data_IF_575551895706
#
_entry.id   IF_575551895706
#
_cell.length_a   1.000
_cell.length_b   1.000
_cell.length_c   1.000
_cell.angle_alpha   90.00
_cell.angle_beta   90.00
_cell.angle_gamma   90.00
#
_symmetry.space_group_name_H-M   'P 1'
#
loop_
_entity.id
_entity.type
_entity.pdbx_description
1 polymer ?
#
# COMPACT_ATOMS: atom_id res chain seq x y z
N UNK A 1 37.06 -18.25 8.15
CA UNK A 1 36.83 -17.64 6.49
C UNK A 1 35.42 -18.01 6.14
N UNK A 2 34.42 -17.39 5.91
CA UNK A 2 34.15 -16.32 5.75
C UNK A 2 32.66 -15.99 6.48
N UNK A 3 31.98 -15.52 7.72
CA UNK A 3 30.65 -15.89 7.63
C UNK A 3 30.39 -14.58 7.60
N UNK A 4 29.26 -14.46 6.56
CA UNK A 4 28.72 -13.35 5.77
C UNK A 4 27.64 -13.23 6.54
N UNK A 5 27.70 -11.98 7.57
CA UNK A 5 26.78 -11.03 8.53
C UNK A 5 26.28 -10.50 7.47
N UNK A 6 25.21 -10.81 7.01
CA UNK A 6 23.67 -10.62 6.52
C UNK A 6 23.01 -9.47 7.85
N UNK A 7 23.55 -8.51 8.07
CA UNK A 7 22.67 -8.12 9.24
C UNK A 7 21.73 -6.95 7.87
N UNK A 8 20.70 -7.60 7.59
CA UNK A 8 19.71 -6.53 6.96
C UNK A 8 18.17 -6.64 8.11
N UNK A 9 18.27 -5.24 8.61
CA UNK A 9 17.84 -4.97 8.95
C UNK A 9 16.15 -5.31 8.99
N UNK A 10 15.25 -5.46 10.09
CA UNK A 10 13.84 -6.71 9.73
C UNK A 10 12.83 -5.77 10.16
N UNK A 11 12.98 -4.56 9.40
CA UNK A 11 11.37 -3.47 9.52
C UNK A 11 10.13 -3.90 8.50
N UNK A 12 10.75 -4.95 7.18
CA UNK A 12 9.64 -5.01 6.60
C UNK A 12 8.52 -6.08 6.67
N UNK A 13 8.25 -5.81 8.29
CA UNK A 13 7.08 -6.68 8.39
C UNK A 13 5.75 -6.16 8.63
N UNK A 14 4.67 -6.35 7.80
CA UNK A 14 3.60 -5.20 7.91
C UNK A 14 3.23 -4.73 9.72
N UNK A 15 2.35 -4.46 10.13
CA UNK A 15 1.84 -3.85 11.23
C UNK A 15 0.80 -5.30 11.87
N UNK A 16 0.12 -6.28 11.01
CA UNK A 16 -0.61 -7.04 11.04
C UNK A 16 0.39 -8.17 11.03
N UNK A 17 1.55 -8.32 10.32
CA UNK A 17 2.33 -8.78 10.60
C UNK A 17 3.38 -9.31 11.92
N UNK A 18 3.57 -7.89 12.54
CA UNK A 18 3.91 -7.60 13.98
C UNK A 18 2.72 -8.29 15.16
N UNK A 19 1.55 -7.65 14.69
CA UNK A 19 0.58 -8.81 15.75
C UNK A 19 0.40 -10.02 15.54
N UNK A 20 0.74 -11.06 14.46
CA UNK A 20 0.69 -12.07 14.63
C UNK A 20 1.79 -12.30 15.00
N UNK A 21 3.15 -11.83 14.47
CA UNK A 21 4.32 -12.09 15.55
C UNK A 21 3.72 -12.50 17.16
N UNK A 22 3.45 -11.09 17.76
CA UNK A 22 3.16 -11.33 19.18
C UNK A 22 2.22 -12.43 19.47
N UNK A 23 0.79 -12.39 18.60
CA UNK A 23 0.40 -14.26 18.86
C UNK A 23 1.18 -14.86 19.02
N UNK A 24 2.08 -15.09 17.96
CA UNK A 24 2.51 -16.77 17.70
C UNK A 24 3.31 -16.51 19.28
N UNK A 25 3.94 -15.76 18.97
CA UNK A 25 5.46 -15.40 20.46
C UNK A 25 4.25 -15.52 21.80
N UNK A 26 2.92 -15.04 21.97
CA UNK A 26 2.23 -15.43 23.01
C UNK A 26 1.58 -16.98 23.26
N UNK A 27 1.57 -17.72 22.11
CA UNK A 27 0.75 -18.83 21.73
C UNK A 27 2.33 -19.90 22.33
N UNK A 28 3.57 -19.71 21.88
CA UNK A 28 4.88 -20.11 22.28
C UNK A 28 4.74 -20.39 23.82
N UNK A 29 4.27 -19.24 24.15
CA UNK A 29 4.69 -19.23 25.64
C UNK A 29 3.29 -20.48 26.31
N UNK A 30 2.28 -19.82 26.27
CA UNK A 30 0.88 -20.49 26.45
C UNK A 30 0.99 -21.72 26.38
N UNK A 31 1.40 -22.42 25.32
CA UNK A 31 1.21 -23.72 25.12
C UNK A 31 1.69 -25.08 25.50
N UNK A 32 3.41 -24.21 25.49
CA UNK A 32 4.61 -25.24 25.99
C UNK A 32 4.79 -26.12 24.91
N UNK A 33 3.84 -26.08 23.68
CA UNK A 33 4.38 -26.98 22.33
C UNK A 33 4.74 -26.20 21.10
N UNK A 34 5.45 -26.86 20.23
CA UNK A 34 6.14 -26.81 18.98
C UNK A 34 5.04 -26.39 17.92
N UNK A 35 4.64 -24.50 18.04
CA UNK A 35 4.12 -23.88 17.28
C UNK A 35 4.50 -23.69 15.87
N UNK A 36 4.11 -24.30 14.82
CA UNK A 36 4.61 -23.73 13.41
C UNK A 36 4.16 -22.56 12.84
N UNK A 37 5.01 -21.71 12.05
CA UNK A 37 4.12 -20.68 11.52
C UNK A 37 4.79 -20.60 10.17
N UNK A 38 4.38 -20.13 9.10
CA UNK A 38 3.79 -20.41 7.65
C UNK A 38 3.45 -18.90 7.17
N UNK A 39 4.69 -17.89 7.07
CA UNK A 39 4.13 -16.73 6.18
C UNK A 39 4.13 -16.35 4.88
N UNK A 40 3.01 -16.13 4.17
CA UNK A 40 2.81 -16.33 2.80
C UNK A 40 2.33 -14.88 2.56
N UNK A 41 2.46 -14.33 1.00
CA UNK A 41 2.18 -12.93 1.13
C UNK A 41 1.57 -13.95 -0.56
N UNK A 42 -0.26 -13.16 -0.92
CA UNK A 42 -0.59 -13.54 -1.89
C UNK A 42 0.07 -12.62 -2.62
N UNK A 43 0.55 -11.44 -2.74
CA UNK A 43 0.73 -10.84 -3.84
C UNK A 43 2.17 -11.61 -4.63
N UNK A 44 3.03 -12.42 -3.52
CA UNK A 44 4.26 -12.50 -4.42
C UNK A 44 3.90 -14.44 -4.51
N UNK A 45 3.03 -15.26 -3.84
CA UNK A 45 2.48 -16.74 -3.49
C UNK A 45 1.98 -16.99 -4.57
N UNK A 46 2.02 -18.10 -5.16
CA UNK A 46 1.03 -18.81 -6.11
C UNK A 46 0.24 -20.23 -5.38
N UNK A 47 -0.52 -20.79 -5.99
CA UNK A 47 -1.46 -21.60 -5.29
C UNK A 47 -0.29 -23.18 -4.52
N UNK A 48 0.68 -22.72 -5.48
CA UNK A 48 1.51 -23.51 -4.96
C UNK A 48 2.31 -24.05 -3.68
N UNK A 49 2.95 -22.58 -3.36
CA UNK A 49 3.19 -21.80 -2.05
C UNK A 49 1.97 -22.52 -0.79
N UNK A 50 0.27 -22.65 -0.96
CA UNK A 50 -0.53 -23.15 -0.08
C UNK A 50 -0.74 -24.39 -0.39
N UNK A 51 -0.35 -25.67 -1.06
CA UNK A 51 -0.18 -27.19 -0.92
C UNK A 51 1.25 -26.97 -0.39
N UNK A 52 2.26 -26.44 -0.66
CA UNK A 52 3.08 -26.70 -0.06
C UNK A 52 3.03 -26.46 2.14
N UNK A 53 2.53 -25.30 2.23
CA UNK A 53 2.11 -24.89 3.47
C UNK A 53 1.46 -26.21 4.44
N UNK A 54 0.23 -26.64 3.33
CA UNK A 54 -0.72 -27.62 4.05
C UNK A 54 -0.34 -28.83 4.15
N UNK A 55 0.79 -29.38 3.15
CA UNK A 55 2.10 -30.71 3.56
C UNK A 55 2.25 -30.44 4.88
N UNK A 56 3.01 -29.50 4.86
CA UNK A 56 3.97 -28.84 6.03
C UNK A 56 3.22 -29.01 7.51
N UNK A 57 1.94 -28.54 7.17
CA UNK A 57 0.98 -28.50 8.23
C UNK A 57 0.48 -30.18 8.72
N UNK A 58 0.39 -30.84 7.89
CA UNK A 58 -0.27 -32.22 8.22
C UNK A 58 1.07 -33.14 8.31
N UNK A 59 2.17 -32.71 8.23
CA UNK A 59 3.34 -33.60 8.85
C UNK A 59 3.60 -33.12 9.79
N UNK A 60 3.59 -31.50 10.26
CA UNK A 60 3.69 -31.31 11.90
C UNK A 60 3.02 -31.89 12.77
N UNK A 61 1.61 -31.71 12.20
CA UNK A 61 0.38 -32.31 13.24
C UNK A 61 0.45 -33.43 13.69
N UNK A 62 1.85 -34.66 12.88
CA UNK A 62 1.96 -35.67 13.37
C UNK A 62 2.81 -35.92 14.49
N UNK A 63 3.42 -35.08 14.75
CA UNK A 63 4.42 -34.27 15.76
C UNK A 63 3.62 -33.41 17.08
N UNK A 64 2.24 -33.56 16.96
CA UNK A 64 1.76 -33.07 18.31
C UNK A 64 1.88 -31.40 18.02
N UNK A 65 2.28 -30.85 16.78
CA UNK A 65 2.51 -29.01 16.38
C UNK A 65 1.22 -28.64 15.48
N UNK A 66 0.87 -27.56 16.06
CA UNK A 66 -0.13 -26.71 15.58
C UNK A 66 0.63 -25.79 14.65
N UNK A 67 -0.23 -25.96 13.48
CA UNK A 67 0.41 -24.65 12.48
C UNK A 67 -0.94 -23.31 12.13
N UNK A 68 0.24 -22.33 11.99
CA UNK A 68 -0.53 -20.86 11.82
C UNK A 68 0.04 -20.51 10.09
N UNK A 69 -0.84 -20.49 9.30
CA UNK A 69 -0.83 -19.94 8.16
C UNK A 69 -1.14 -18.68 8.45
N UNK A 70 -0.59 -17.41 7.81
CA UNK A 70 -0.15 -16.27 7.79
C UNK A 70 -0.28 -15.73 6.62
N UNK A 71 -1.39 -15.37 6.33
CA UNK A 71 -1.44 -14.78 4.73
C UNK A 71 -1.66 -13.71 4.78
N UNK A 72 -0.98 -12.56 4.21
CA UNK A 72 -0.81 -11.28 3.96
C UNK A 72 -1.63 -11.14 2.53
N UNK A 73 -1.88 -9.51 2.51
CA UNK A 73 -3.09 -9.30 1.44
C UNK A 73 -4.10 -9.89 0.36
N UNK A 74 -4.44 -11.13 1.84
CA UNK A 74 -5.35 -12.30 1.31
C UNK A 74 -6.45 -12.07 0.01
N UNK A 75 -6.92 -10.51 -0.39
CA UNK A 75 -7.71 -10.36 -0.86
C UNK A 75 -7.05 -9.88 -2.44
N UNK A 76 -6.20 -10.18 -2.84
CA UNK A 76 -4.81 -10.45 -3.90
C UNK A 76 -5.54 -12.14 -4.37
N UNK A 77 -6.04 -12.61 -4.01
CA UNK A 77 -6.50 -14.36 -4.61
C UNK A 77 -7.88 -14.00 -5.03
N UNK A 78 -7.98 -14.54 -6.46
CA UNK A 78 -9.12 -14.65 -6.54
C UNK A 78 -10.14 -15.81 -5.98
N UNK A 79 -11.64 -15.77 -6.11
CA UNK A 79 -12.09 -16.59 -5.40
C UNK A 79 -12.00 -18.11 -5.62
N UNK A 80 -11.66 -18.56 -6.30
CA UNK A 80 -10.77 -20.13 -6.89
C UNK A 80 -9.77 -20.30 -6.05
N UNK A 81 -8.78 -19.21 -5.64
CA UNK A 81 -7.94 -19.44 -5.15
C UNK A 81 -8.23 -19.61 -3.67
N UNK A 82 -9.24 -18.88 -3.54
CA UNK A 82 -9.81 -18.71 -1.30
C UNK A 82 -10.18 -20.10 -1.18
N UNK A 83 -11.06 -20.40 -1.89
CA UNK A 83 -11.44 -21.76 -1.74
C UNK A 83 -10.88 -22.76 -1.63
N UNK A 84 -9.58 -22.97 -1.93
CA UNK A 84 -8.53 -23.78 -1.33
C UNK A 84 -8.08 -23.99 -0.53
N UNK A 85 -8.38 -22.82 0.83
CA UNK A 85 -7.86 -23.02 2.33
C UNK A 85 -9.43 -23.19 3.20
N UNK A 86 -10.58 -23.41 2.08
CA UNK A 86 -11.98 -23.82 2.99
C UNK A 86 -11.51 -25.42 3.71
N UNK A 87 -11.65 -26.49 3.01
CA UNK A 87 -11.19 -27.64 3.62
C UNK A 87 -10.15 -28.00 4.79
N UNK A 88 -9.34 -26.94 4.79
CA UNK A 88 -8.07 -27.39 5.62
C UNK A 88 -8.54 -26.46 6.92
N UNK A 89 -9.23 -25.10 6.71
CA UNK A 89 -9.97 -24.35 7.93
C UNK A 89 -10.62 -25.45 8.57
N UNK A 90 -11.67 -25.97 8.01
CA UNK A 90 -12.62 -26.35 8.39
C UNK A 90 -12.25 -27.68 9.68
N UNK A 91 -11.17 -29.29 8.61
CA UNK A 91 -10.61 -29.87 9.41
C UNK A 91 -9.49 -29.78 10.67
N UNK A 92 -9.45 -28.49 10.73
CA UNK A 92 -8.58 -27.58 11.68
C UNK A 92 -7.19 -28.08 11.73
N UNK A 93 -6.47 -28.34 10.29
CA UNK A 93 -5.33 -29.07 9.42
C UNK A 93 -3.93 -27.50 10.16
N UNK A 94 -4.89 -26.20 9.39
CA UNK A 94 -4.02 -24.92 10.41
C UNK A 94 -5.10 -24.00 11.10
N UNK A 95 -4.61 -22.69 11.27
CA UNK A 95 -5.26 -21.82 12.04
C UNK A 95 -4.96 -20.74 10.67
N UNK A 96 -5.63 -20.24 9.95
CA UNK A 96 -5.65 -18.98 8.94
C UNK A 96 -5.64 -17.88 9.73
N UNK A 97 -4.73 -16.97 9.96
CA UNK A 97 -4.84 -15.60 9.79
C UNK A 97 -4.71 -14.76 8.25
N UNK A 98 -5.81 -13.74 7.79
CA UNK A 98 -5.61 -13.11 6.61
C UNK A 98 -5.34 -11.43 7.07
N UNK A 99 -4.60 -11.50 6.68
CA UNK A 99 -4.41 -10.12 6.61
C UNK A 99 -5.18 -8.85 4.80
N UNK A 100 -5.85 -8.08 5.48
CA UNK A 100 -6.49 -7.11 4.36
C UNK A 100 -6.76 -6.08 4.51
N UNK A 101 -6.42 -4.67 3.31
CA UNK A 101 -6.34 -3.63 3.96
C UNK A 101 -7.67 -3.23 3.23
N UNK A 102 -7.92 -3.90 2.04
CA UNK A 102 -9.59 -3.98 1.80
C UNK A 102 -10.50 -4.39 2.48
N UNK A 103 -12.06 -3.73 2.17
CA UNK A 103 -13.06 -4.43 2.99
C UNK A 103 -13.43 -5.47 2.64
N UNK A 104 -13.45 -7.04 3.93
CA UNK A 104 -13.56 -7.83 3.37
C UNK A 104 -14.55 -8.72 2.86
N UNK A 105 -15.22 -7.85 3.24
CA UNK A 105 -16.95 -8.18 2.69
C UNK A 105 -17.05 -8.22 0.66
N UNK A 106 -16.53 -7.57 0.67
CA UNK A 106 -16.27 -7.06 -0.64
C UNK A 106 -15.16 -8.22 -1.56
N UNK A 107 -14.22 -8.24 -1.35
CA UNK A 107 -12.73 -9.10 -1.74
C UNK A 107 -12.45 -10.55 -1.19
N UNK A 108 -13.71 -10.74 -0.18
CA UNK A 108 -13.54 -12.40 0.21
C UNK A 108 -14.70 -13.22 -0.10
N UNK A 109 -14.46 -14.06 -0.26
CA UNK A 109 -15.38 -15.38 -0.20
C UNK A 109 -16.38 -15.34 0.80
N UNK A 110 -17.76 -15.56 1.03
CA UNK A 110 -18.64 -15.58 2.03
C UNK A 110 -18.40 -16.92 2.80
N UNK A 111 -18.12 -17.64 2.35
CA UNK A 111 -17.49 -19.39 2.33
C UNK A 111 -16.34 -19.04 3.83
N UNK A 112 -15.30 -18.10 3.42
CA UNK A 112 -14.23 -17.85 4.12
C UNK A 112 -14.84 -17.04 5.62
N UNK A 113 -15.27 -16.49 5.57
CA UNK A 113 -15.85 -14.92 6.23
C UNK A 113 -17.05 -15.82 6.92
N UNK A 114 -17.36 -16.37 6.91
CA UNK A 114 -18.46 -17.39 7.98
C UNK A 114 -17.59 -18.34 8.85
N UNK A 115 -15.91 -18.18 8.19
CA UNK A 115 -15.13 -19.58 9.27
C UNK A 115 -14.37 -18.48 10.01
N UNK A 116 -13.77 -17.36 9.61
CA UNK A 116 -12.81 -16.55 9.87
C UNK A 116 -13.75 -15.52 11.18
N UNK A 117 -12.94 -15.02 12.31
CA UNK A 117 -13.26 -13.72 12.88
C UNK A 117 -12.82 -13.00 12.57
N UNK A 118 -13.18 -11.52 12.53
CA UNK A 118 -12.61 -10.58 11.57
C UNK A 118 -12.52 -9.57 12.74
N UNK A 119 -11.45 -8.76 12.86
CA UNK A 119 -10.91 -7.58 13.50
C UNK A 119 -10.90 -6.24 12.94
N UNK A 120 -11.09 -5.25 13.05
CA UNK A 120 -10.77 -4.23 12.49
C UNK A 120 -9.45 -3.23 13.46
N UNK A 121 -8.40 -3.21 12.84
CA UNK A 121 -7.38 -2.50 13.16
C UNK A 121 -7.30 -0.72 12.25
N UNK A 122 -7.49 -0.04 13.30
CA UNK A 122 -7.48 1.56 13.07
C UNK A 122 -6.19 2.11 13.00
N UNK A 123 -6.40 3.06 12.06
CA UNK A 123 -5.00 3.75 11.63
C UNK A 123 -4.34 4.40 13.39
N UNK A 124 -3.29 4.43 13.83
CA UNK A 124 -2.72 4.38 14.67
C UNK A 124 -2.34 6.14 14.77
N UNK A 125 -2.88 6.62 16.40
CA UNK A 125 -2.75 7.97 16.99
C UNK A 125 -1.44 9.01 16.51
N UNK A 126 -1.22 9.44 16.29
CA UNK A 126 -0.02 10.68 16.51
C UNK A 126 0.94 10.39 18.20
N UNK A 127 0.13 10.27 18.57
CA UNK A 127 0.89 9.47 20.29
C UNK A 127 1.14 8.50 20.42
N UNK A 128 0.38 7.49 19.64
CA UNK A 128 1.08 5.62 19.46
C UNK A 128 1.90 5.88 18.10
N UNK A 129 2.43 6.88 17.27
CA UNK A 129 3.33 6.55 16.41
C UNK A 129 4.31 7.66 16.88
N UNK A 130 4.66 8.11 17.93
CA UNK A 130 5.79 9.21 18.57
C UNK A 130 6.30 8.21 19.39
N UNK A 131 5.48 7.30 20.31
CA UNK A 131 5.83 6.28 21.30
C UNK A 131 6.67 4.78 20.43
N UNK A 132 5.96 4.89 19.49
CA UNK A 132 7.22 3.66 18.47
C UNK A 132 7.95 4.60 17.98
N UNK A 133 8.12 5.54 17.65
CA UNK A 133 9.49 6.12 16.81
C UNK A 133 10.70 6.32 18.32
N UNK A 134 10.14 6.97 19.64
CA UNK A 134 10.62 6.65 20.70
C UNK A 134 11.31 5.46 20.96
N UNK A 135 10.14 4.41 21.03
CA UNK A 135 12.09 3.09 21.62
C UNK A 135 12.45 2.48 20.11
N UNK A 136 11.96 3.65 19.15
CA UNK A 136 12.99 2.70 17.76
C UNK A 136 14.32 3.86 17.67
N UNK A 137 14.26 4.87 18.52
CA UNK A 137 15.52 5.53 18.65
C UNK A 137 16.44 4.90 19.62
N UNK A 138 15.65 4.41 21.10
CA UNK A 138 16.38 4.08 21.72
C UNK A 138 16.94 2.84 21.23
N UNK A 139 16.13 1.68 20.73
CA UNK A 139 16.64 0.51 19.94
C UNK A 139 18.11 0.70 19.18
N UNK A 140 17.91 2.10 18.28
CA UNK A 140 19.32 2.24 17.33
C UNK A 140 20.47 3.12 18.40
N UNK A 141 20.21 3.11 19.31
CA UNK A 141 21.46 3.66 20.20
C UNK A 141 20.96 5.33 20.18
N UNK A 142 20.19 5.91 20.00
CA UNK A 142 20.02 7.61 19.72
C UNK A 142 19.26 8.06 21.20
N UNK A 143 19.95 9.40 21.14
CA UNK A 143 19.70 9.92 22.64
C UNK A 143 18.45 11.31 21.82
N UNK A 144 17.39 11.27 22.56
CA UNK A 144 16.50 12.40 22.19
C UNK A 144 17.31 13.73 23.10
N UNK A 145 17.25 15.00 22.14
CA UNK A 145 17.70 16.12 22.47
C UNK A 145 16.22 16.87 22.69
N UNK A 146 15.54 16.89 24.59
CA UNK A 146 14.28 17.68 24.80
C UNK A 146 15.00 19.08 25.08
N UNK A 147 14.53 20.06 24.34
CA UNK A 147 15.13 20.99 24.49
C UNK A 147 14.38 21.77 25.53
N UNK A 148 13.53 21.34 26.17
CA UNK A 148 12.77 21.63 27.75
C UNK A 148 13.89 21.05 28.91
N UNK A 149 14.88 20.89 28.67
CA UNK A 149 15.95 19.96 29.84
C UNK A 149 17.71 20.55 29.50
N UNK A 150 17.37 21.85 28.83
CA UNK A 150 19.06 22.73 28.98
C UNK A 150 19.35 22.64 30.34
N UNK A 151 18.36 22.40 31.60
CA UNK A 151 19.35 23.09 32.83
C UNK A 151 19.26 21.68 33.94
N UNK A 152 19.09 20.98 33.71
CA UNK A 152 19.30 19.58 34.94
C UNK A 152 19.90 18.33 34.17
N UNK A 153 20.71 18.30 33.34
CA UNK A 153 22.11 17.02 33.44
C UNK A 153 23.22 18.02 33.66
N UNK A 154 23.42 18.61 34.72
CA UNK A 154 24.72 18.87 35.72
C UNK A 154 24.53 17.80 36.44
N UNK A 155 24.84 16.36 37.06
CA UNK A 155 24.94 15.52 37.60
C UNK A 155 23.72 14.38 37.89
N UNK A 156 25.03 12.92 37.82
CA UNK A 156 24.46 11.83 37.94
C UNK A 156 23.42 11.27 37.70
N UNK A 157 23.63 10.09 36.72
CA UNK A 157 24.49 8.59 37.14
C UNK A 157 25.12 8.25 36.13
N UNK A 158 26.42 8.22 36.15
CA UNK A 158 26.92 6.64 35.76
C UNK A 158 26.60 5.30 35.35
N UNK A 159 25.18 4.76 34.14
CA UNK A 159 24.75 3.86 34.57
C UNK A 159 26.63 3.04 33.25
N UNK A 160 27.04 2.51 34.28
CA UNK A 160 28.47 1.43 32.97
C UNK A 160 27.54 0.67 32.00
N UNK A 161 27.69 0.05 31.29
CA UNK A 161 27.53 -0.36 29.90
C UNK A 161 28.50 -0.92 28.96
N UNK A 162 28.77 -2.39 29.12
CA UNK A 162 29.94 -2.84 28.08
C UNK A 162 30.21 -2.29 26.91
N UNK A 163 31.27 -1.66 26.38
CA UNK A 163 31.57 -2.22 24.89
C UNK A 163 30.93 -2.35 24.00
N UNK A 164 30.44 -1.56 23.07
CA UNK A 164 30.82 -1.67 21.70
C UNK A 164 30.55 -0.34 20.64
N UNK A 165 31.82 0.59 20.26
CA UNK A 165 31.70 1.13 18.82
C UNK A 165 30.11 1.54 18.22
N UNK A 166 29.42 2.06 18.90
CA UNK A 166 28.00 2.31 18.10
C UNK A 166 28.26 3.86 18.39
N UNK A 167 27.17 4.19 17.35
CA UNK A 167 27.14 5.73 16.26
C UNK A 167 25.89 6.28 17.43
N UNK A 168 26.31 7.56 17.77
CA UNK A 168 25.33 8.17 18.66
C UNK A 168 24.49 8.88 17.73
N UNK A 169 23.17 8.79 17.88
CA UNK A 169 22.35 9.74 16.52
C UNK A 169 21.24 10.74 17.69
N UNK A 170 21.78 11.92 17.16
CA UNK A 170 20.68 12.56 17.97
C UNK A 170 18.94 13.02 17.32
N UNK A 171 18.45 13.19 17.74
CA UNK A 171 17.40 13.91 17.29
C UNK A 171 16.18 14.41 18.56
N UNK A 172 15.73 15.53 17.41
CA UNK A 172 15.14 16.70 18.32
C UNK A 172 13.73 16.18 18.32
N UNK A 173 13.11 16.32 19.55
CA UNK A 173 12.23 15.93 19.82
C UNK A 173 10.80 16.50 19.23
N UNK A 174 10.29 18.23 18.68
CA UNK A 174 9.73 18.57 17.54
C UNK A 174 10.01 17.95 16.14
N UNK A 175 11.06 17.34 15.99
CA UNK A 175 11.35 16.56 14.58
C UNK A 175 10.49 15.31 14.59
N UNK A 176 10.70 14.33 15.76
CA UNK A 176 9.93 13.20 16.08
C UNK A 176 7.88 13.16 16.13
N UNK A 177 7.93 14.52 16.71
CA UNK A 177 6.42 14.99 16.39
C UNK A 177 5.56 15.24 14.56
N UNK A 178 6.72 15.72 14.46
CA UNK A 178 6.51 16.80 12.69
C UNK A 178 6.42 15.14 11.88
N UNK A 179 7.37 13.99 12.58
CA UNK A 179 7.10 13.13 11.33
C UNK A 179 6.05 11.80 11.94
N UNK A 180 5.50 12.21 12.67
CA UNK A 180 4.32 11.13 14.01
C UNK A 180 3.33 11.74 12.90
N UNK A 181 3.06 13.10 12.94
CA UNK A 181 1.94 13.54 11.83
C UNK A 181 1.85 13.75 10.63
N UNK A 182 3.27 13.82 10.07
CA UNK A 182 3.23 13.61 8.33
C UNK A 182 2.85 12.03 7.73
N UNK A 183 3.08 11.09 8.90
CA UNK A 183 2.93 9.66 8.61
C UNK A 183 1.46 9.10 8.34
N UNK A 184 0.35 10.00 8.87
CA UNK A 184 -1.03 9.89 8.87
C UNK A 184 -1.07 8.29 9.54
N UNK A 185 -0.81 7.90 10.69
CA UNK A 185 -1.03 6.63 11.81
C UNK A 185 -0.10 5.69 10.95
N UNK A 186 0.51 5.56 10.17
CA UNK A 186 1.31 4.48 9.54
C UNK A 186 2.87 4.36 10.32
N UNK A 187 2.87 3.56 10.77
CA UNK A 187 3.87 2.73 11.71
C UNK A 187 5.13 2.72 10.71
N UNK A 188 4.91 2.35 9.70
CA UNK A 188 6.13 1.55 8.99
C UNK A 188 6.57 2.41 7.84
N UNK A 189 5.55 3.91 7.78
CA UNK A 189 6.14 4.88 6.83
C UNK A 189 7.42 5.77 7.73
N UNK A 190 6.69 5.76 9.06
CA UNK A 190 7.21 6.42 10.02
C UNK A 190 8.61 6.00 10.50
N UNK A 191 8.99 4.30 10.72
CA UNK A 191 10.03 3.81 10.79
C UNK A 191 10.91 4.05 9.57
N UNK A 192 10.40 3.82 8.32
CA UNK A 192 11.48 3.37 6.83
C UNK A 192 11.91 4.93 7.14
N UNK A 193 11.37 5.59 7.08
CA UNK A 193 11.61 7.44 7.33
C UNK A 193 13.04 7.28 7.98
N UNK A 194 12.78 7.45 8.49
CA UNK A 194 14.06 7.30 10.11
C UNK A 194 14.65 6.97 9.71
N UNK A 195 14.72 5.82 9.68
CA UNK A 195 15.24 4.49 8.96
C UNK A 195 16.39 4.97 7.89
N UNK A 196 15.97 5.56 6.57
CA UNK A 196 16.42 6.21 5.44
C UNK A 196 17.68 7.35 5.73
N UNK A 197 16.51 8.13 6.58
CA UNK A 197 17.51 9.71 7.00
C UNK A 197 18.43 8.92 8.20
N UNK A 198 18.77 7.52 8.79
CA UNK A 198 20.28 7.70 9.93
C UNK A 198 21.08 6.84 8.57
N UNK A 199 20.42 6.27 7.91
CA UNK A 199 21.44 5.50 6.63
C UNK A 199 21.97 6.57 5.47
N UNK A 200 21.43 7.51 4.80
CA UNK A 200 22.02 8.69 4.30
C UNK A 200 22.94 9.69 5.32
N UNK A 201 22.58 9.39 6.45
CA UNK A 201 23.90 10.46 7.19
C UNK A 201 24.88 9.30 7.92
N UNK A 202 24.98 8.23 7.76
CA UNK A 202 25.76 7.08 7.96
C UNK A 202 27.06 7.40 6.84
N UNK A 203 26.12 7.99 5.64
CA UNK A 203 27.27 7.12 4.57
C UNK A 203 27.52 8.99 4.30
N UNK A 204 26.87 9.68 4.84
CA UNK A 204 27.72 11.56 4.57
C UNK A 204 28.86 11.53 5.55
N UNK A 205 29.14 11.08 6.93
CA UNK A 205 29.54 10.81 7.97
C UNK A 205 31.13 9.77 8.11
N UNK A 206 31.24 9.79 6.67
CA UNK A 206 32.54 8.86 6.29
C UNK A 206 33.30 10.06 6.11
N UNK A 207 32.88 11.49 6.07
CA UNK A 207 34.07 12.26 5.71
C UNK A 207 34.05 13.66 6.89
N UNK A 208 32.80 13.24 7.96
CA UNK A 208 33.41 14.83 8.45
C UNK A 208 33.23 14.15 10.27
N UNK A 209 34.41 14.35 11.19
CA UNK A 209 34.52 14.65 12.47
C UNK A 209 34.56 13.22 13.45
N UNK A 210 35.77 13.41 14.12
CA UNK A 210 36.57 12.51 14.82
C UNK A 210 35.50 11.90 16.31
N UNK A 211 34.30 12.05 16.08
CA UNK A 211 33.33 12.27 17.31
C UNK A 211 31.97 11.37 16.86
N UNK A 212 31.59 9.92 16.91
CA UNK A 212 30.51 9.43 16.60
C UNK A 212 28.87 9.75 16.84
N UNK A 213 29.18 10.92 16.67
CA UNK A 213 27.57 11.62 16.95
C UNK A 213 26.87 12.41 15.35
N UNK A 214 25.72 11.61 15.30
CA UNK A 214 25.21 12.02 14.41
C UNK A 214 23.70 12.82 14.59
N UNK A 215 23.60 14.55 14.03
CA UNK A 215 22.49 14.72 14.21
C UNK A 215 21.68 14.76 12.94
N UNK A 216 20.34 14.09 13.25
CA UNK A 216 19.33 14.11 11.99
C UNK A 216 18.89 15.38 12.46
N UNK A 217 18.59 15.75 11.31
CA UNK A 217 17.82 17.48 10.99
C UNK A 217 16.74 16.73 10.38
N UNK A 218 15.76 17.85 10.11
CA UNK A 218 14.51 17.82 9.32
C UNK A 218 14.47 17.84 8.13
N UNK A 219 15.46 17.76 7.34
CA UNK A 219 15.43 17.95 5.96
C UNK A 219 15.86 16.32 5.71
N UNK A 220 16.84 15.83 6.60
CA UNK A 220 16.79 14.21 6.50
C UNK A 220 15.45 13.47 6.41
N UNK A 221 14.94 13.86 7.29
CA UNK A 221 14.02 13.07 7.29
C UNK A 221 12.82 13.34 6.24
N UNK A 222 12.81 14.22 6.13
CA UNK A 222 11.70 15.11 4.72
C UNK A 222 12.07 14.12 3.34
N UNK A 223 13.64 14.08 3.12
CA UNK A 223 14.03 13.77 1.97
C UNK A 223 13.69 11.81 2.32
N UNK A 224 13.80 11.00 3.50
CA UNK A 224 13.46 9.90 3.58
C UNK A 224 11.99 9.34 3.44
N UNK A 225 11.41 10.50 4.00
CA UNK A 225 9.72 10.65 3.78
C UNK A 225 9.30 10.35 2.43
N UNK A 226 9.44 11.52 1.63
CA UNK A 226 9.52 11.38 0.26
C UNK A 226 9.99 9.93 -0.63
N UNK A 227 11.11 9.93 -0.06
CA UNK A 227 12.08 8.37 -0.90
C UNK A 227 10.52 7.32 -0.41
N UNK A 228 10.57 7.21 1.01
CA UNK A 228 9.35 6.04 1.65
C UNK A 228 7.83 6.09 0.98
N UNK A 229 7.26 7.35 0.87
CA UNK A 229 6.36 7.52 0.18
C UNK A 229 6.01 6.70 -1.46
N UNK A 230 7.36 7.04 -2.09
CA UNK A 230 7.46 6.97 -3.37
C UNK A 230 7.37 5.29 -3.48
N UNK A 231 8.47 4.52 -2.91
CA UNK A 231 8.42 3.15 -2.30
C UNK A 231 7.12 2.78 -2.20
N UNK A 232 6.22 3.16 -1.21
CA UNK A 232 4.93 2.51 -0.68
C UNK A 232 4.10 2.61 -1.71
N UNK A 233 3.59 3.61 -2.47
CA UNK A 233 2.87 3.78 -3.85
C UNK A 233 2.92 3.32 -4.91
N UNK A 234 4.51 2.25 -4.84
CA UNK A 234 4.52 1.30 -6.02
C UNK A 234 4.42 -0.15 -5.56
N UNK A 235 3.90 0.04 -4.15
CA UNK A 235 3.96 -1.60 -3.74
C UNK A 235 1.97 -1.97 -3.15
N UNK A 236 1.65 -1.06 -3.37
CA UNK A 236 -0.33 -1.20 -2.87
C UNK A 236 -1.13 0.01 -3.08
N UNK A 237 -2.62 -0.60 -3.22
CA UNK A 237 -3.72 -0.07 -3.61
C UNK A 237 -3.61 1.44 -3.43
N UNK A 238 -2.88 2.14 -3.20
CA UNK A 238 -2.54 3.61 -3.31
C UNK A 238 -2.90 4.62 -4.62
N UNK A 239 -2.45 4.36 -5.30
CA UNK A 239 -2.29 4.30 -6.45
C UNK A 239 -3.82 4.63 -7.41
N UNK A 240 -4.70 3.68 -6.52
CA UNK A 240 -6.39 3.69 -7.00
C UNK A 240 -6.81 5.30 -6.89
N UNK A 241 -6.31 4.74 -5.53
CA UNK A 241 -6.99 6.20 -4.42
C UNK A 241 -6.62 7.63 -5.21
N UNK A 242 -5.56 7.34 -5.95
CA UNK A 242 -4.61 8.74 -6.07
C UNK A 242 -5.47 9.35 -7.80
N UNK A 243 -5.57 8.61 -8.69
CA UNK A 243 -6.62 8.01 -9.91
C UNK A 243 -8.32 8.17 -9.40
N UNK A 244 -8.36 8.04 -8.56
CA UNK A 244 -10.07 8.07 -8.25
C UNK A 244 -9.95 9.52 -8.03
N UNK A 245 -9.04 10.18 -7.01
CA UNK A 245 -9.26 11.82 -6.43
C UNK A 245 -8.90 12.41 -7.66
N UNK A 246 -7.76 12.17 -8.95
CA UNK A 246 -7.58 12.83 -10.04
C UNK A 246 -9.33 12.89 -10.72
N UNK A 247 -9.38 11.41 -11.10
CA UNK A 247 -11.50 11.54 -11.47
C UNK A 247 -12.34 12.22 -10.89
N UNK A 248 -12.17 11.84 -9.93
CA UNK A 248 -13.35 13.07 -9.25
C UNK A 248 -13.10 14.62 -9.49
N UNK A 249 -11.91 15.01 -9.21
CA UNK A 249 -11.71 16.28 -9.26
C UNK A 249 -11.64 16.96 -10.62
N UNK A 250 -11.32 16.02 -12.15
CA UNK A 250 -12.06 16.49 -13.14
C UNK A 250 -13.64 16.25 -13.31
N UNK A 251 -14.09 15.26 -12.66
CA UNK A 251 -15.46 15.45 -13.14
C UNK A 251 -16.16 16.69 -12.25
N UNK A 252 -15.86 17.03 -11.17
CA UNK A 252 -15.97 18.27 -10.46
C UNK A 252 -15.93 19.71 -10.65
N UNK A 253 -15.33 19.51 -12.27
CA UNK A 253 -14.65 20.66 -12.66
C UNK A 253 -13.66 21.70 -12.15
N UNK A 254 -12.59 21.18 -11.00
CA UNK A 254 -11.96 21.38 -10.53
C UNK A 254 -10.05 21.53 -10.87
N UNK A 255 -9.95 22.44 -12.04
CA UNK A 255 -8.62 22.39 -12.73
C UNK A 255 -7.58 22.12 -11.98
N UNK A 256 -7.24 23.08 -10.68
CA UNK A 256 -6.18 22.94 -10.08
C UNK A 256 -6.26 21.89 -9.03
N UNK A 257 -6.93 21.01 -8.40
CA UNK A 257 -7.03 19.96 -7.71
C UNK A 257 -6.28 18.70 -8.72
N UNK A 258 -7.30 18.55 -9.78
CA UNK A 258 -6.95 17.49 -10.85
C UNK A 258 -5.44 17.62 -11.31
N UNK A 259 -4.57 18.94 -11.34
CA UNK A 259 -3.30 19.13 -11.73
C UNK A 259 -2.14 18.80 -10.53
N UNK A 260 -3.28 19.25 -8.95
CA UNK A 260 -2.29 18.75 -8.46
C UNK A 260 -2.26 16.94 -8.15
N UNK A 261 -3.41 16.42 -8.28
CA UNK A 261 -2.99 14.78 -8.38
C UNK A 261 -2.14 13.87 -9.57
N UNK A 262 -2.42 14.85 -10.93
CA UNK A 262 -1.69 14.48 -11.65
C UNK A 262 -0.23 14.59 -11.58
N UNK A 263 0.41 15.48 -10.78
CA UNK A 263 1.51 15.94 -10.42
C UNK A 263 2.17 14.76 -9.40
N UNK A 264 1.45 14.17 -8.72
CA UNK A 264 1.51 13.29 -8.00
C UNK A 264 1.35 11.94 -8.30
N UNK A 265 0.35 11.37 -9.35
CA UNK A 265 0.80 10.47 -10.09
C UNK A 265 1.70 10.53 -10.92
N UNK A 266 2.83 11.15 -11.20
CA UNK A 266 3.74 11.43 -11.91
C UNK A 266 4.80 11.42 -11.22
N UNK A 267 5.04 11.82 -10.22
CA UNK A 267 5.76 11.87 -9.14
C UNK A 267 6.57 10.02 -8.84
N UNK A 268 5.35 9.60 -8.65
CA UNK A 268 5.14 8.00 -8.72
C UNK A 268 5.70 7.59 -9.51
N UNK A 269 6.17 7.67 -10.70
CA UNK A 269 7.05 7.35 -11.84
C UNK A 269 5.91 6.33 -13.03
N UNK A 270 5.05 6.91 -12.65
CA UNK A 270 3.89 5.42 -13.49
C UNK A 270 4.22 6.05 -15.13
N UNK A 271 3.61 4.98 -15.49
CA UNK A 271 3.89 4.46 -17.21
C UNK A 271 2.85 6.12 -17.86
N UNK A 272 3.28 7.05 -18.57
CA UNK A 272 2.27 8.19 -19.11
C UNK A 272 1.33 7.68 -19.54
N UNK A 273 1.26 6.56 -20.71
CA UNK A 273 0.54 5.87 -21.41
C UNK A 273 -0.84 5.15 -20.45
N UNK A 274 -0.82 4.95 -19.25
CA UNK A 274 -1.73 4.52 -18.15
C UNK A 274 -2.59 5.84 -17.51
N UNK A 275 -1.63 6.51 -17.57
CA UNK A 275 -2.26 8.35 -16.76
C UNK A 275 -3.12 8.38 -17.85
N UNK A 276 -2.62 8.70 -19.20
CA UNK A 276 -3.70 9.09 -20.50
C UNK A 276 -4.80 7.95 -20.69
N UNK A 277 -4.18 6.67 -21.06
CA UNK A 277 -5.87 6.03 -20.65
C UNK A 277 -7.44 6.03 -19.80
N UNK A 278 -6.62 6.55 -18.70
CA UNK A 278 -7.36 7.18 -17.27
C UNK A 278 -8.39 8.36 -17.91
N UNK A 279 -7.07 9.29 -18.90
CA UNK A 279 -7.87 10.44 -19.07
C UNK A 279 -9.09 10.40 -20.49
N UNK A 280 -8.73 9.29 -21.66
CA UNK A 280 -9.25 8.77 -22.37
C UNK A 280 -10.75 8.36 -21.48
N UNK A 281 -10.71 7.58 -20.87
CA UNK A 281 -11.98 7.17 -19.76
C UNK A 281 -12.70 8.08 -19.70
N UNK A 282 -12.22 9.20 -18.78
CA UNK A 282 -12.60 10.51 -18.35
C UNK A 282 -13.58 11.18 -19.63
N UNK A 283 -12.75 11.40 -20.49
CA UNK A 283 -13.10 12.15 -21.87
C UNK A 283 -14.80 11.67 -22.28
N UNK A 284 -14.83 10.12 -22.43
CA UNK A 284 -16.10 9.56 -22.99
C UNK A 284 -16.89 9.53 -21.63
N UNK A 285 -16.56 9.07 -20.63
CA UNK A 285 -17.34 9.39 -19.07
C UNK A 285 -18.48 10.05 -18.45
N UNK A 286 -17.66 11.32 -18.30
CA UNK A 286 -17.62 12.32 -17.50
C UNK A 286 -18.02 13.85 -18.85
N UNK A 287 -17.50 13.45 -20.26
CA UNK A 287 -17.79 14.55 -20.56
C UNK A 287 -18.89 14.38 -21.47
N UNK A 288 -18.14 12.73 -22.52
CA UNK A 288 -19.26 12.54 -23.29
C UNK A 288 -19.92 13.93 -24.48
N UNK A 289 -20.90 13.31 -24.46
CA UNK A 289 -21.71 14.53 -25.59
C UNK A 289 -21.80 15.77 -25.34
N UNK A 290 -21.32 16.14 -24.23
CA UNK A 290 -21.23 17.85 -24.08
C UNK A 290 -20.19 18.41 -24.44
N UNK A 291 -19.28 18.02 -25.23
CA UNK A 291 -18.20 18.25 -25.67
C UNK A 291 -17.76 16.68 -26.12
N UNK A 292 -17.91 16.86 -27.77
CA UNK A 292 -17.29 15.39 -28.62
C UNK A 292 -16.53 15.48 -28.78
N UNK A 293 -15.42 16.63 -28.82
CA UNK A 293 -14.10 16.60 -29.33
C UNK A 293 -12.74 16.49 -28.10
N UNK A 294 -13.33 16.58 -26.92
CA UNK A 294 -12.64 16.03 -25.54
C UNK A 294 -12.12 14.66 -25.91
N UNK A 295 -12.53 13.31 -26.02
CA UNK A 295 -12.28 12.45 -26.85
C UNK A 295 -11.34 12.14 -27.88
N UNK A 296 -11.37 13.02 -28.45
CA UNK A 296 -10.26 13.28 -29.95
C UNK A 296 -9.08 13.55 -29.20
N UNK A 297 -9.00 14.94 -27.94
CA UNK A 297 -7.98 15.44 -27.32
C UNK A 297 -7.59 14.49 -26.54
N UNK A 298 -7.97 13.65 -25.76
CA UNK A 298 -7.53 12.80 -24.73
C UNK A 298 -6.76 11.95 -25.76
N UNK A 299 -6.88 11.14 -26.96
CA UNK A 299 -6.22 10.16 -27.10
C UNK A 299 -4.94 10.95 -27.98
N UNK A 300 -5.20 11.66 -28.63
CA UNK A 300 -4.28 12.74 -29.21
C UNK A 300 -2.96 12.86 -28.26
N UNK A 301 -3.58 12.85 -26.95
CA UNK A 301 -2.50 12.72 -25.86
C UNK A 301 -1.82 11.65 -25.61
N UNK A 302 -2.78 10.69 -25.55
CA UNK A 302 -1.62 9.24 -25.08
C UNK A 302 -1.25 8.63 -26.00
N UNK A 303 -1.64 9.25 -27.80
CA UNK A 303 -0.55 8.76 -28.74
C UNK A 303 0.95 9.53 -28.44
N UNK A 304 0.93 11.05 -27.98
CA UNK A 304 2.11 12.14 -27.63
C UNK A 304 2.76 11.35 -26.47
N UNK A 305 1.76 10.83 -25.95
CA UNK A 305 2.88 10.02 -24.55
C UNK A 305 3.71 8.83 -24.96
N UNK A 306 3.32 8.16 -25.73
CA UNK A 306 3.69 7.02 -25.98
C UNK A 306 4.75 7.12 -27.10
N UNK A 307 4.54 8.26 -27.78
CA UNK A 307 5.82 8.54 -29.01
C UNK A 307 6.48 9.55 -27.94
N UNK A 308 6.37 10.47 -27.14
CA UNK A 308 7.67 11.39 -26.19
C UNK A 308 8.45 10.42 -25.54
N UNK A 309 7.28 9.82 -24.51
CA UNK A 309 7.55 9.36 -23.11
C UNK A 309 8.09 10.21 -22.22
N UNK A 310 7.89 10.19 -20.63
CA UNK A 310 8.30 11.08 -19.62
C UNK A 310 10.20 11.18 -19.89
N UNK A 311 10.19 12.52 -19.71
CA UNK A 311 9.44 13.77 -18.53
C UNK A 311 8.85 14.61 -20.07
N UNK A 312 9.07 14.54 -20.56
CA UNK A 312 8.64 16.09 -21.85
C UNK A 312 7.13 15.63 -22.29
N UNK A 313 6.64 14.72 -21.87
CA UNK A 313 5.21 14.51 -22.18
C UNK A 313 4.02 15.40 -20.83
N UNK A 314 4.95 15.92 -20.00
CA UNK A 314 4.47 16.14 -18.93
C UNK A 314 3.17 17.61 -18.80
N UNK A 315 3.45 17.74 -19.46
CA UNK A 315 2.47 19.17 -20.57
C UNK A 315 1.61 18.60 -21.10
N UNK A 316 1.56 18.09 -21.67
CA UNK A 316 0.90 17.41 -22.81
C UNK A 316 -0.74 16.83 -21.69
N UNK A 317 0.17 15.76 -20.45
CA UNK A 317 -0.96 15.21 -19.70
C UNK A 317 -1.48 16.31 -18.95
N UNK A 318 -0.83 17.60 -18.33
CA UNK A 318 -1.16 18.99 -17.90
C UNK A 318 -2.21 19.48 -18.37
N UNK A 319 -2.27 19.74 -19.79
CA UNK A 319 -3.32 19.97 -21.17
C UNK A 319 -4.44 19.38 -21.01
N UNK A 320 -4.51 18.27 -21.15
CA UNK A 320 -5.36 17.48 -21.66
C UNK A 320 -6.47 17.49 -20.31
N UNK A 321 -5.56 17.32 -18.64
CA UNK A 321 -6.01 17.22 -17.94
C UNK A 321 -7.05 18.70 -17.34
N UNK A 322 -6.72 19.48 -17.86
CA UNK A 322 -6.91 21.11 -17.42
C UNK A 322 -8.06 21.47 -18.89
N UNK A 323 -7.75 20.49 -19.59
CA UNK A 323 -8.62 20.88 -20.72
C UNK A 323 -10.26 19.97 -20.04
N UNK A 324 -9.49 18.46 -19.59
CA UNK A 324 -11.26 18.18 -19.29
C UNK A 324 -11.69 18.28 -18.17
N UNK A 325 -11.17 19.41 -17.18
CA UNK A 325 -11.63 19.39 -16.07
C UNK A 325 -12.36 21.45 -16.36
N UNK A 326 -12.05 21.98 -17.51
CA UNK A 326 -12.91 22.74 -17.70
C UNK A 326 -14.41 22.59 -19.20
N UNK A 327 -14.11 21.60 -19.42
CA UNK A 327 -14.93 20.91 -20.18
C UNK A 327 -16.41 20.90 -19.71
N UNK A 328 -17.40 21.35 -20.57
CA UNK A 328 -18.97 20.59 -20.10
C UNK A 328 -18.85 19.62 -19.49
N UNK A 329 -19.62 19.04 -18.64
CA UNK A 329 -20.21 17.94 -18.21
C UNK A 329 -21.23 17.29 -18.30
N UNK A 330 -21.48 15.70 -19.01
CA UNK A 330 -22.40 14.90 -19.18
C UNK A 330 -21.77 13.86 -18.96
N UNK A 331 -22.55 13.15 -18.30
CA UNK A 331 -22.77 11.11 -17.70
C UNK A 331 -23.84 10.60 -18.53
N UNK A 332 -24.98 11.58 -19.98
CA UNK A 332 -25.82 10.65 -20.41
C UNK A 332 -25.76 9.60 -21.11
N UNK A 333 -24.61 9.56 -21.48
CA UNK A 333 -24.15 7.66 -22.28
C UNK A 333 -23.72 6.76 -21.64
N UNK A 334 -23.04 7.25 -20.61
CA UNK A 334 -22.66 6.47 -18.93
C UNK A 334 -23.46 5.57 -18.63
N UNK A 335 -24.69 6.74 -18.34
CA UNK A 335 -25.93 6.59 -17.51
C UNK A 335 -26.72 5.31 -18.20
N UNK A 336 -26.85 5.49 -19.21
CA UNK A 336 -27.68 4.82 -20.40
C UNK A 336 -27.28 3.74 -20.82
N UNK A 337 -25.91 3.45 -21.33
CA UNK A 337 -25.28 2.04 -21.37
C UNK A 337 -25.53 1.63 -19.81
N UNK A 338 -25.11 1.62 -18.79
CA UNK A 338 -25.33 1.25 -17.22
C UNK A 338 -26.87 0.68 -17.19
N UNK A 339 -27.85 1.64 -17.17
CA UNK A 339 -29.34 1.22 -17.01
C UNK A 339 -29.29 0.23 -18.31
N UNK A 340 -29.11 0.14 -19.73
CA UNK A 340 -29.21 -0.77 -20.58
C UNK A 340 -28.92 -2.45 -20.06
N UNK A 341 -27.16 -2.43 -19.60
CA UNK A 341 -26.71 -3.45 -18.93
C UNK A 341 -27.58 -3.83 -17.73
N UNK A 342 -28.34 -3.01 -17.01
CA UNK A 342 -28.69 -3.41 -15.82
C UNK A 342 -30.40 -4.40 -16.42
N UNK A 343 -30.60 -4.05 -17.31
CA UNK A 343 -32.09 -4.37 -18.15
C UNK A 343 -31.70 -5.58 -18.15
N UNK A 344 -30.49 -6.17 -18.83
CA UNK A 344 -29.98 -7.26 -19.29
C UNK A 344 -30.00 -8.47 -18.37
N UNK A 345 -29.42 -7.77 -17.05
CA UNK A 345 -29.15 -8.62 -16.32
C UNK A 345 -30.34 -8.99 -15.01
N UNK A 346 -31.25 -8.57 -14.78
CA UNK A 346 -32.46 -8.14 -14.30
C UNK A 346 -33.54 -9.10 -14.97
N UNK A 347 -33.24 -9.05 -16.32
CA UNK A 347 -34.94 -9.86 -16.83
C UNK A 347 -34.75 -11.17 -16.98
N UNK A 348 -35.76 -11.38 -16.04
CA UNK A 348 -36.68 -12.47 -15.71
C UNK A 348 -37.04 -13.44 -17.26
N UNK A 349 -36.04 -14.34 -17.28
CA UNK A 349 -36.05 -15.69 -18.38
C UNK A 349 -35.22 -15.36 -19.46
N UNK A 350 -35.86 -16.19 -20.37
CA UNK A 350 -34.67 -16.32 -21.60
C UNK A 350 -35.09 -14.36 -22.50
N UNK A 351 -33.74 -13.97 -22.81
CA UNK A 351 -33.89 -12.95 -23.58
C UNK A 351 -34.77 -12.67 -24.65
N UNK A 352 -35.45 -11.61 -24.88
CA UNK A 352 -36.03 -11.60 -26.00
C UNK A 352 -35.31 -11.64 -27.56
N UNK A 353 -35.79 -12.48 -28.06
CA UNK A 353 -34.56 -12.90 -29.67
C UNK A 353 -35.26 -11.20 -29.97
N UNK A 354 -34.24 -11.14 -31.07
CA UNK A 354 -34.45 -9.88 -32.08
C UNK A 354 -35.25 -9.81 -32.97
N UNK A 355 -36.26 -8.99 -32.87
CA UNK A 355 -37.27 -8.58 -33.95
C UNK A 355 -37.11 -8.93 -35.51
N UNK A 356 -37.49 -10.14 -36.05
CA UNK A 356 -37.88 -10.09 -37.41
C UNK A 356 -37.43 -8.73 -38.49
N UNK A 357 -38.02 -8.02 -37.73
CA UNK A 357 -37.90 -6.46 -38.85
C UNK A 357 -36.28 -5.99 -38.38
N UNK A 358 -35.83 -6.57 -37.68
CA UNK A 358 -34.24 -6.17 -37.47
C UNK A 358 -33.07 -7.34 -38.04
N UNK A 359 -34.34 -8.69 -37.78
CA UNK A 359 -32.82 -9.90 -37.99
C UNK A 359 -31.97 -9.37 -39.49
N UNK A 360 -31.12 -9.61 -39.64
CA UNK A 360 -30.11 -10.13 -40.98
C UNK A 360 -30.97 -10.96 -42.23
N UNK A 361 -30.96 -10.16 -43.24
CA UNK A 361 -31.46 -11.37 -43.90
C UNK A 361 -31.05 -11.05 -45.13
N UNK A 362 -30.60 -12.24 -45.60
CA UNK A 362 -29.54 -12.42 -46.40
C UNK A 362 -29.90 -12.32 -48.04
N UNK A 363 -31.56 -12.10 -48.38
CA UNK A 363 -32.32 -12.26 -49.65
C UNK A 363 -31.54 -10.26 -50.20
N UNK A 364 -30.98 -9.74 -49.34
CA UNK A 364 -31.30 -8.19 -49.82
C UNK A 364 -29.14 -7.97 -50.39
N UNK A 365 -29.00 -8.29 -51.20
CA UNK A 365 -27.67 -8.16 -51.96
C UNK A 365 -28.13 -6.96 -53.71
#
# INVERSE_FOLDING_TARGET
>A
MEAKIKRSFPFNEDFVTSLVNIIVCLSKKLTSNNVHIVNLSAASSGVKSIKDAVTAAKDKSKFGCKTIVCMDEIHCFNKLQQDIFLPHVETGTFTLIGCTTENPFYSLNPALLSRCRMFVLNKLTECNVTEILHKAIEYINGRMLDVRKKEQINNREQIKFHSNTKIKYHVDNNIIQWLAGACDGDARVALNALELATLARQVDGSKTSRNNDITITLEDIKEGLIKTHMISVKETNQSHHIYSALHKSIRAGKANASLYWLARIMAAKEDPVNIARRLVRISSEDIGLADPDALGVAVHTMHGCQMIGMPECDVLLGQCTVYLAKAPKSRSIYNALKAAEKMILECEGPQPTVPLHMRYNSDRK
#
